data_IF_743346000513
#
_entry.id   IF_743346000513
#
_cell.length_a   1.000
_cell.length_b   1.000
_cell.length_c   1.000
_cell.angle_alpha   90.00
_cell.angle_beta   90.00
_cell.angle_gamma   90.00
#
_symmetry.space_group_name_H-M   'P 1'
#
loop_
_entity.id
_entity.type
_entity.pdbx_description
1 polymer ?
#
# COMPACT_ATOMS: atom_id res chain seq x y z
N UNK A 1 -24.23 -2.41 12.93
CA UNK A 1 -23.21 -3.58 12.69
C UNK A 1 -22.25 -2.46 11.46
N UNK A 2 -21.29 -2.12 12.21
CA UNK A 2 -20.16 -1.56 11.85
C UNK A 2 -20.42 -0.17 10.31
N UNK A 3 -20.32 0.93 10.56
CA UNK A 3 -19.72 2.14 9.94
C UNK A 3 -19.42 2.14 8.83
N UNK A 4 -19.84 2.28 7.37
CA UNK A 4 -19.34 2.07 6.52
C UNK A 4 -19.46 3.47 5.54
N UNK A 5 -17.66 4.21 6.77
CA UNK A 5 -17.53 5.52 5.95
C UNK A 5 -16.08 4.92 5.23
N UNK A 6 -16.79 5.41 3.60
CA UNK A 6 -16.05 5.83 2.70
C UNK A 6 -15.63 7.32 2.61
N UNK A 7 -14.77 6.88 3.13
CA UNK A 7 -13.92 8.69 3.08
C UNK A 7 -13.61 9.61 2.17
N UNK A 8 -14.17 10.54 1.90
CA UNK A 8 -14.09 11.75 0.75
C UNK A 8 -13.08 12.37 0.82
N UNK A 9 -11.86 12.36 -0.02
CA UNK A 9 -11.24 13.24 -0.32
C UNK A 9 -9.90 12.65 -2.00
N UNK A 10 -10.39 13.32 -2.85
CA UNK A 10 -9.47 13.52 -4.03
C UNK A 10 -8.56 15.25 -3.66
N UNK A 11 -7.55 14.37 -3.10
CA UNK A 11 -6.42 15.73 -3.16
C UNK A 11 -5.37 15.21 -3.25
N UNK A 12 -4.05 15.21 -3.93
CA UNK A 12 -2.69 14.62 -3.74
C UNK A 12 -2.31 13.81 -2.92
N UNK A 13 -2.61 12.52 -2.98
CA UNK A 13 -2.89 11.37 -1.78
C UNK A 13 -0.94 11.08 -2.40
N UNK A 14 -0.43 11.01 -1.36
CA UNK A 14 1.33 10.52 -1.51
C UNK A 14 1.18 9.24 -1.77
N UNK A 15 2.50 9.09 -2.38
CA UNK A 15 2.50 7.71 -3.22
C UNK A 15 2.58 6.36 -1.66
N UNK A 16 1.73 5.62 -1.87
CA UNK A 16 1.31 4.01 -0.85
C UNK A 16 2.97 4.00 -0.58
N UNK A 17 3.43 3.82 0.61
CA UNK A 17 4.64 3.00 0.85
C UNK A 17 4.56 1.67 1.52
N UNK A 18 4.81 0.69 0.83
CA UNK A 18 4.47 -0.46 0.86
C UNK A 18 5.93 -1.44 1.20
N UNK A 19 6.15 -1.40 2.34
CA UNK A 19 7.42 -2.44 3.05
C UNK A 19 7.69 -3.94 2.99
N UNK A 20 8.78 -3.87 1.88
CA UNK A 20 8.17 -5.61 1.56
C UNK A 20 9.32 -6.61 2.20
N UNK A 21 8.93 -7.64 3.10
CA UNK A 21 9.81 -8.49 4.33
C UNK A 21 10.34 -9.33 3.66
N UNK A 22 11.82 -10.24 3.93
CA UNK A 22 12.31 -11.18 3.02
C UNK A 22 11.50 -12.64 2.90
N UNK A 23 10.34 -13.06 4.26
CA UNK A 23 9.03 -13.83 3.38
C UNK A 23 8.01 -13.39 2.69
N UNK A 24 8.20 -12.59 1.65
CA UNK A 24 7.15 -12.15 0.90
C UNK A 24 5.72 -11.56 1.78
N UNK A 25 6.17 -11.00 3.03
CA UNK A 25 4.92 -9.84 3.80
C UNK A 25 5.14 -8.44 2.88
N UNK A 26 4.34 -8.24 2.67
CA UNK A 26 4.01 -7.02 1.91
C UNK A 26 3.01 -6.08 3.16
N UNK A 27 3.84 -5.02 3.89
CA UNK A 27 3.07 -4.47 4.61
C UNK A 27 3.02 -3.04 4.39
N UNK A 28 1.37 -2.40 3.81
CA UNK A 28 1.57 -0.49 3.35
C UNK A 28 1.25 -0.28 4.63
N UNK A 29 2.14 0.93 4.73
CA UNK A 29 2.21 1.96 6.08
C UNK A 29 1.35 2.94 5.76
N UNK A 30 0.41 3.83 4.93
CA UNK A 30 -0.49 4.36 4.58
C UNK A 30 -2.00 3.73 5.28
N UNK A 31 -2.08 2.34 4.82
CA UNK A 31 -2.99 1.37 5.49
C UNK A 31 -3.05 1.23 6.62
N UNK A 32 -1.67 0.62 7.09
CA UNK A 32 -0.95 0.13 8.40
C UNK A 32 -1.90 -1.01 8.13
N UNK A 33 -1.25 -1.75 7.04
CA UNK A 33 -2.11 -3.50 6.85
C UNK A 33 -1.41 -4.12 5.92
N UNK A 34 -1.19 -5.21 6.40
CA UNK A 34 -0.84 -6.52 5.67
C UNK A 34 -1.21 -6.48 4.08
N UNK A 35 -0.83 -6.21 3.06
CA UNK A 35 -1.30 -6.33 1.49
C UNK A 35 -0.96 -7.27 1.00
N UNK A 36 -2.16 -8.19 0.74
CA UNK A 36 -2.18 -9.62 -0.63
C UNK A 36 -1.57 -8.73 -2.31
N UNK A 37 -1.41 -9.66 -2.84
CA UNK A 37 -0.93 -9.29 -4.31
C UNK A 37 -2.13 -8.91 -4.79
N UNK A 38 -3.37 -9.35 -4.83
CA UNK A 38 -4.79 -8.90 -5.07
C UNK A 38 -5.06 -7.32 -4.38
N UNK A 39 -4.71 -6.97 -3.47
CA UNK A 39 -4.96 -5.70 -3.19
C UNK A 39 -4.24 -4.77 -3.73
N UNK A 40 -2.52 -5.50 -4.22
CA UNK A 40 -1.74 -4.87 -5.31
C UNK A 40 -2.34 -4.41 -6.93
N UNK A 41 -2.66 -5.60 -6.97
CA UNK A 41 -3.39 -5.33 -8.51
C UNK A 41 -4.63 -4.76 -8.20
N UNK A 42 -5.75 -4.66 -7.15
CA UNK A 42 -6.54 -3.72 -7.11
C UNK A 42 -6.52 -1.94 -6.89
N UNK A 43 -5.21 -1.63 -6.76
CA UNK A 43 -4.38 -0.39 -6.05
C UNK A 43 -4.01 -0.29 -7.31
N UNK A 44 -3.21 -0.83 -8.30
CA UNK A 44 -3.10 -0.46 -10.02
C UNK A 44 -3.77 -0.26 -10.70
N UNK A 45 -5.07 -0.81 -10.55
CA UNK A 45 -5.89 -0.86 -11.53
C UNK A 45 -7.04 0.71 -11.17
N UNK A 46 -6.89 0.59 -10.11
CA UNK A 46 -7.38 2.36 -9.34
C UNK A 46 -6.46 3.28 -9.59
N UNK A 47 -5.74 2.95 -10.23
CA UNK A 47 -4.44 3.98 -10.60
C UNK A 47 -3.87 4.78 -9.50
N UNK A 48 -3.77 3.68 -8.39
CA UNK A 48 -3.01 4.39 -7.14
C UNK A 48 -1.28 4.41 -7.64
N UNK A 49 -0.86 5.32 -7.10
CA UNK A 49 0.76 5.40 -7.15
C UNK A 49 1.19 4.78 -5.70
N UNK A 50 1.83 3.60 -5.66
CA UNK A 50 2.78 3.07 -4.73
C UNK A 50 4.41 2.86 -5.16
N UNK A 51 4.87 3.09 -3.93
CA UNK A 51 6.63 2.80 -4.06
C UNK A 51 6.63 1.52 -2.61
N UNK A 52 7.22 0.39 -3.40
CA UNK A 52 8.20 -0.70 -2.68
C UNK A 52 9.24 -0.36 -1.98
N UNK A 53 9.67 -0.36 -0.68
CA UNK A 53 10.84 -0.36 -0.06
C UNK A 53 10.99 -2.02 0.28
N UNK A 54 12.26 -2.08 0.30
CA UNK A 54 13.09 -3.42 1.19
C UNK A 54 12.71 -3.07 2.38
N UNK A 55 12.42 -3.49 3.49
CA UNK A 55 12.37 -3.89 4.75
C UNK A 55 13.96 -4.11 5.74
N UNK A 56 14.63 -4.36 5.01
CA UNK A 56 15.95 -5.12 5.51
C UNK A 56 16.67 -3.76 5.40
N UNK A 57 16.98 -3.50 3.56
CA UNK A 57 18.03 -2.55 3.39
C UNK A 57 17.42 -1.12 3.39
N UNK A 58 16.17 -0.51 3.51
CA UNK A 58 15.46 0.45 3.21
C UNK A 58 15.27 0.89 1.51
N UNK A 59 15.97 0.09 0.47
CA UNK A 59 16.23 0.32 -1.02
C UNK A 59 14.84 0.37 -1.49
N UNK A 60 14.57 1.52 -2.21
CA UNK A 60 13.44 1.41 -3.55
C UNK A 60 13.49 0.49 -4.25
N UNK A 61 12.89 -0.63 -4.52
CA UNK A 61 12.40 -1.67 -5.60
C UNK A 61 11.42 -1.52 -6.33
N UNK A 62 11.23 0.25 -6.93
CA UNK A 62 9.89 0.11 -7.41
C UNK A 62 10.52 1.14 -9.14
#
# INVERSE_FOLDING_TARGET
MTDKKADDKEAEKPPITIKKYANRRLYNTATSSYVTLDHLATMVKEGTEFVVYDAKTGEDIT
#
